data_IF_806281944453
#
_entry.id   IF_806281944453
#
_cell.length_a   1.000
_cell.length_b   1.000
_cell.length_c   1.000
_cell.angle_alpha   90.00
_cell.angle_beta   90.00
_cell.angle_gamma   90.00
#
_symmetry.space_group_name_H-M   'P 1'
#
loop_
_entity.id
_entity.type
_entity.pdbx_description
1 polymer ?
#
# COMPACT_ATOMS: atom_id res chain seq x y z
N UNK A 1 2.27 -12.11 15.96
CA UNK A 1 2.76 -12.07 14.78
C UNK A 1 1.62 -11.54 13.75
N UNK A 2 2.32 -10.72 12.90
CA UNK A 2 1.43 -9.73 11.97
C UNK A 2 1.28 -10.32 10.45
N UNK A 3 0.84 -9.75 9.94
CA UNK A 3 0.57 -10.43 8.78
C UNK A 3 0.61 -8.98 7.76
N UNK A 4 1.63 -8.62 6.85
CA UNK A 4 1.61 -8.00 5.84
C UNK A 4 1.26 -7.61 3.89
N UNK A 5 0.57 -7.48 3.14
CA UNK A 5 0.49 -7.27 2.27
C UNK A 5 0.50 -6.27 1.67
N UNK A 6 1.59 -6.44 0.47
CA UNK A 6 2.27 -5.29 -0.82
C UNK A 6 0.96 -5.36 -1.09
N UNK A 7 0.73 -3.68 -1.74
CA UNK A 7 -0.51 -3.66 -2.65
C UNK A 7 -0.02 -2.60 -3.69
N UNK A 8 -0.12 -2.83 -5.18
CA UNK A 8 -0.19 -1.23 -5.94
C UNK A 8 -0.94 -0.52 -5.46
N UNK A 9 -1.57 0.57 -6.58
CA UNK A 9 -2.64 1.52 -6.87
C UNK A 9 -3.68 0.80 -7.71
N UNK A 10 -3.58 0.03 -8.54
CA UNK A 10 -4.62 -0.87 -8.89
C UNK A 10 -5.36 -1.65 -8.26
N UNK A 11 -6.56 -1.14 -8.42
CA UNK A 11 -8.01 -1.46 -7.98
C UNK A 11 -8.19 -1.35 -6.08
N UNK A 12 -7.29 -0.73 -6.22
CA UNK A 12 -6.39 -0.54 -4.69
C UNK A 12 -7.66 -0.67 -3.38
N UNK A 13 -8.80 0.02 -3.83
CA UNK A 13 -9.84 0.23 -2.54
C UNK A 13 -10.14 -1.09 -2.26
N UNK A 14 -10.77 -1.95 -3.19
CA UNK A 14 -11.16 -3.59 -3.24
C UNK A 14 -10.53 -4.08 -2.61
N UNK A 15 -9.26 -4.26 -3.32
CA UNK A 15 -8.04 -4.79 -2.71
C UNK A 15 -7.87 -4.78 -1.36
N UNK A 16 -7.44 -3.49 -0.46
CA UNK A 16 -8.04 -3.75 0.45
C UNK A 16 -9.13 -3.73 1.37
N UNK A 17 -10.31 -4.14 1.15
CA UNK A 17 -11.33 -4.53 1.55
C UNK A 17 -10.99 -6.12 1.64
N UNK A 18 -10.57 -6.46 0.28
CA UNK A 18 -10.26 -8.07 0.55
C UNK A 18 -9.07 -8.57 1.56
N UNK A 19 -8.35 -7.93 1.20
CA UNK A 19 -6.89 -8.49 2.14
C UNK A 19 -7.45 -8.24 4.04
N UNK A 20 -8.20 -7.35 4.44
CA UNK A 20 -9.14 -7.18 5.56
C UNK A 20 -9.84 -8.05 6.11
N UNK A 21 -11.00 -8.75 4.62
CA UNK A 21 -11.68 -9.53 5.09
C UNK A 21 -10.77 -11.21 5.06
N UNK A 22 -9.51 -11.11 4.68
CA UNK A 22 -8.82 -12.15 4.85
C UNK A 22 -8.02 -12.12 5.82
N UNK A 23 -7.75 -11.19 7.07
CA UNK A 23 -7.09 -10.80 8.27
C UNK A 23 -5.59 -10.57 8.08
N UNK A 24 -5.43 -9.90 7.30
CA UNK A 24 -4.16 -9.05 7.16
C UNK A 24 -4.19 -7.75 8.56
N UNK A 25 -2.98 -7.68 8.78
CA UNK A 25 -2.89 -6.88 9.82
C UNK A 25 -2.23 -5.33 9.23
N UNK A 26 -1.36 -5.50 8.19
CA UNK A 26 -0.57 -4.18 7.60
C UNK A 26 -1.32 -4.25 6.12
N UNK A 27 -1.04 -3.00 5.37
CA UNK A 27 -1.13 -3.29 3.87
C UNK A 27 0.36 -2.28 3.53
N UNK A 28 1.52 -2.48 2.68
CA UNK A 28 2.11 -2.22 2.25
C UNK A 28 2.26 -1.50 1.15
N UNK A 29 2.43 -0.39 1.14
CA UNK A 29 1.93 0.69 -0.30
C UNK A 29 3.61 0.26 -0.81
N UNK A 30 3.77 -0.20 -1.65
CA UNK A 30 4.56 -0.63 -3.00
C UNK A 30 4.59 0.93 -4.02
N UNK A 31 5.28 1.88 -3.52
CA UNK A 31 4.59 3.26 -4.05
C UNK A 31 5.82 3.33 -5.32
N UNK A 32 7.06 2.53 -5.24
CA UNK A 32 7.71 1.93 -6.11
C UNK A 32 6.58 1.42 -7.78
N UNK A 33 5.59 0.82 -6.95
CA UNK A 33 4.95 -0.13 -8.27
C UNK A 33 3.48 0.71 -8.53
N UNK A 34 3.78 1.98 -8.22
CA UNK A 34 2.49 3.11 -8.54
C UNK A 34 2.22 3.33 -9.99
N UNK A 35 0.72 3.66 -10.31
CA UNK A 35 0.98 4.38 -11.74
C UNK A 35 1.41 6.24 -11.27
N UNK A 36 0.49 6.38 -10.11
CA UNK A 36 0.46 7.74 -9.57
C UNK A 36 1.31 7.82 -8.06
N UNK A 37 2.65 8.69 -8.48
CA UNK A 37 3.37 8.75 -7.17
C UNK A 37 3.16 10.11 -6.15
N UNK A 38 2.65 11.00 -6.52
CA UNK A 38 2.21 12.29 -6.24
C UNK A 38 2.01 11.95 -4.43
N UNK A 39 2.39 13.02 -3.37
CA UNK A 39 2.38 12.86 -2.34
C UNK A 39 0.80 12.87 -1.88
N UNK A 40 -0.19 14.08 -2.62
CA UNK A 40 -1.36 13.76 -2.17
C UNK A 40 -2.62 12.35 -2.71
N UNK A 41 -1.61 11.95 -3.72
CA UNK A 41 -2.49 10.34 -4.10
C UNK A 41 -1.80 9.27 -2.79
N UNK A 42 -0.69 9.36 -2.60
CA UNK A 42 -0.17 8.29 -1.67
C UNK A 42 -0.91 8.38 -0.22
N UNK A 43 -0.92 10.13 0.22
CA UNK A 43 -1.41 10.39 1.40
C UNK A 43 -2.91 9.78 1.48
N UNK A 44 -3.94 9.93 0.32
CA UNK A 44 -5.14 9.62 0.36
C UNK A 44 -5.02 7.59 0.61
N UNK A 45 -3.97 7.48 0.18
CA UNK A 45 -4.69 6.00 0.01
C UNK A 45 -4.03 5.27 1.57
N UNK A 46 -2.58 6.00 1.97
CA UNK A 46 -2.75 6.10 3.22
C UNK A 46 -3.88 5.87 4.66
N UNK A 47 -4.29 7.52 4.22
CA UNK A 47 -5.83 7.32 5.03
C UNK A 47 -6.60 6.37 5.24
N UNK A 48 -6.96 6.60 3.35
CA UNK A 48 -7.88 5.16 3.29
C UNK A 48 -7.98 4.02 4.10
N UNK A 49 -6.41 3.29 4.19
CA UNK A 49 -6.05 1.89 4.83
C UNK A 49 -6.23 2.36 6.23
N UNK A 50 -5.71 3.24 6.69
CA UNK A 50 -5.85 3.78 8.53
C UNK A 50 -7.62 3.73 8.68
N UNK A 51 -8.60 3.98 7.38
CA UNK A 51 -9.65 4.66 8.02
C UNK A 51 -10.53 3.26 7.69
N UNK A 52 -10.16 1.97 7.38
CA UNK A 52 -10.94 0.69 7.23
C UNK A 52 -10.12 0.07 8.37
N UNK A 53 -9.05 0.30 9.57
CA UNK A 53 -8.58 -0.55 10.42
C UNK A 53 -7.51 -0.74 10.12
N UNK A 54 -7.09 -0.57 8.85
CA UNK A 54 -5.86 -1.40 9.04
C UNK A 54 -4.33 -0.39 9.32
N UNK A 55 -3.56 -0.98 9.23
CA UNK A 55 -1.95 -0.54 9.72
C UNK A 55 -1.09 0.01 9.15
N UNK A 56 -0.53 0.78 8.33
CA UNK A 56 0.36 1.06 6.78
C UNK A 56 1.79 0.95 7.44
N UNK A 57 2.78 0.18 6.23
CA UNK A 57 4.16 0.32 5.68
C UNK A 57 4.45 1.06 4.53
N UNK A 58 4.83 2.76 4.44
CA UNK A 58 4.97 3.12 3.28
C UNK A 58 6.43 2.70 3.05
N UNK A 59 6.42 2.12 1.72
CA UNK A 59 7.44 1.41 1.06
C UNK A 59 8.26 2.06 -0.08
N UNK A 60 9.11 2.84 -0.50
CA UNK A 60 9.76 3.33 -1.25
C UNK A 60 11.56 2.36 -1.53
N UNK A 61 10.85 1.45 -3.04
CA UNK A 61 12.09 0.72 -3.29
C UNK A 61 12.93 0.95 -3.89
N UNK A 62 13.75 1.36 -3.86
CA UNK A 62 15.21 1.47 -4.99
C UNK A 62 15.48 0.90 -5.73
N UNK A 63 15.62 1.30 -7.40
CA UNK A 63 16.01 0.67 -8.46
C UNK A 63 17.24 -0.71 -7.57
N UNK A 64 17.90 -0.38 -7.05
CA UNK A 64 19.29 -1.76 -6.71
C UNK A 64 18.46 -2.26 -6.06
N UNK A 65 17.42 -1.93 -5.30
CA UNK A 65 16.89 -3.53 -4.18
C UNK A 65 15.25 -4.37 -5.19
N UNK A 66 15.27 -3.69 -6.31
CA UNK A 66 14.42 -4.32 -7.34
C UNK A 66 12.58 -3.41 -7.48
N UNK A 67 12.79 -2.01 -6.96
CA UNK A 67 12.20 -1.25 -7.20
C UNK A 67 12.31 -0.36 -8.56
N UNK A 68 11.85 0.88 -8.21
CA UNK A 68 12.20 1.64 -9.83
C UNK A 68 12.44 3.05 -9.34
N UNK A 69 12.51 4.61 -9.93
CA UNK A 69 12.44 5.62 -9.51
C UNK A 69 11.11 6.01 -9.11
N UNK A 70 11.10 6.94 -8.18
CA UNK A 70 9.49 7.34 -7.81
C UNK A 70 9.73 9.07 -7.43
#
# INVERSE_FOLDING_TARGET
>A
MLIAVPLTDEDFENRVKEVKEKGADIVELRVDTFSDTSVERVREMLEYVCDVGLRTILTVRSPREGGRHV
#
